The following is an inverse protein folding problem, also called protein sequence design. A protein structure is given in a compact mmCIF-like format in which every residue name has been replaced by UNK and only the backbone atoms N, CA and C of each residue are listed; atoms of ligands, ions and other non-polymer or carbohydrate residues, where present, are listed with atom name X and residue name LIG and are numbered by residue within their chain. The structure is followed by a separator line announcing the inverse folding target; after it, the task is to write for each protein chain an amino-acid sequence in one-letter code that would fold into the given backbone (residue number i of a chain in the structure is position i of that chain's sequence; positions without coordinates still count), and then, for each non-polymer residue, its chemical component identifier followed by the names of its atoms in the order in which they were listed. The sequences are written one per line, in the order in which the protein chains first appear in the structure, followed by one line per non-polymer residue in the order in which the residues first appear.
data_IF_438133685520
#
_entry.id   IF_438133685520
#
_cell.length_a   1.000
_cell.length_b   1.000
_cell.length_c   1.000
_cell.angle_alpha   90.00
_cell.angle_beta   90.00
_cell.angle_gamma   90.00
#
_symmetry.space_group_name_H-M   'P 1'
#
loop_
_entity.id
_entity.type
_entity.pdbx_description
1 polymer ?
#
# COMPACT_ATOMS: atom_id res chain seq x y z
N UNK A 1 23.68 -21.92 25.71
CA UNK A 1 25.22 -21.69 25.06
C UNK A 1 25.54 -23.37 24.06
N UNK A 2 25.46 -23.06 22.39
CA UNK A 2 25.79 -24.46 21.78
C UNK A 2 26.78 -24.67 21.98
N UNK A 3 27.66 -25.89 22.17
CA UNK A 3 29.11 -25.93 21.80
C UNK A 3 30.28 -26.14 20.85
N UNK A 4 31.41 -25.87 20.54
CA UNK A 4 31.94 -25.61 18.98
C UNK A 4 31.47 -26.84 18.29
N UNK A 5 31.10 -28.49 18.95
CA UNK A 5 31.21 -29.44 18.00
C UNK A 5 29.49 -29.10 17.42
N UNK A 6 28.79 -28.64 18.46
CA UNK A 6 27.09 -28.25 17.76
C UNK A 6 27.26 -27.54 16.52
N UNK A 7 28.18 -26.42 16.86
CA UNK A 7 27.98 -25.14 15.51
C UNK A 7 29.03 -25.80 14.44
N UNK A 8 29.54 -26.72 14.26
CA UNK A 8 30.61 -27.24 13.59
C UNK A 8 29.74 -28.12 12.74
N UNK A 9 28.63 -29.06 13.31
CA UNK A 9 27.50 -29.96 12.88
C UNK A 9 26.59 -29.43 11.95
N UNK A 10 25.90 -28.16 13.00
CA UNK A 10 24.65 -27.67 12.63
C UNK A 10 24.80 -26.26 11.72
N UNK A 11 26.20 -25.72 12.16
CA UNK A 11 26.27 -24.19 11.47
C UNK A 11 25.04 -23.18 12.20
N UNK A 12 25.02 -22.59 11.55
CA UNK A 12 24.16 -21.16 11.44
C UNK A 12 23.64 -20.95 10.81
N UNK A 13 22.14 -20.45 10.74
CA UNK A 13 21.74 -20.07 9.59
C UNK A 13 20.78 -18.87 9.62
N UNK A 14 20.80 -18.33 9.15
CA UNK A 14 20.52 -16.39 9.20
C UNK A 14 19.09 -16.73 9.14
N UNK A 15 18.43 -15.64 10.00
CA UNK A 15 16.55 -15.63 10.05
C UNK A 15 16.29 -14.61 8.34
N UNK A 16 15.50 -15.88 8.24
CA UNK A 16 14.83 -15.06 6.86
C UNK A 16 14.02 -14.32 7.06
N UNK A 17 14.09 -12.87 6.42
CA UNK A 17 13.33 -11.84 6.88
C UNK A 17 11.70 -11.81 5.86
N UNK A 18 11.04 -11.64 6.61
CA UNK A 18 9.43 -12.35 5.72
C UNK A 18 9.77 -10.84 5.29
N UNK A 19 8.80 -10.26 4.07
CA UNK A 19 8.38 -8.95 3.53
C UNK A 19 6.98 -8.71 4.35
N UNK A 20 7.48 -6.95 4.33
CA UNK A 20 6.25 -6.78 5.37
C UNK A 20 4.78 -6.85 3.82
N UNK A 21 5.24 -6.87 3.20
CA UNK A 21 3.61 -6.49 1.51
C UNK A 21 3.87 -7.61 0.69
N UNK A 22 3.56 -8.88 1.41
CA UNK A 22 3.75 -10.26 1.34
C UNK A 22 2.47 -10.19 -0.22
N UNK A 23 1.62 -9.62 -0.38
CA UNK A 23 0.19 -9.69 -1.44
C UNK A 23 1.24 -8.69 -2.70
N UNK A 24 2.39 -8.59 -2.85
CA UNK A 24 2.97 -8.11 -3.85
C UNK A 24 3.84 -9.22 -4.67
N UNK A 25 3.97 -9.93 -3.68
CA UNK A 25 4.70 -11.47 -3.91
C UNK A 25 5.92 -10.68 -4.67
N UNK A 26 6.79 -9.93 -4.28
CA UNK A 26 8.10 -9.19 -5.20
C UNK A 26 8.15 -8.20 -6.06
N UNK A 27 6.95 -8.11 -6.39
CA UNK A 27 6.51 -6.70 -7.74
C UNK A 27 6.69 -5.18 -6.74
N UNK A 28 7.09 -4.60 -7.49
CA UNK A 28 7.24 -3.29 -6.93
C UNK A 28 5.93 -2.71 -7.07
N UNK A 29 4.72 -3.20 -7.64
CA UNK A 29 2.99 -2.86 -7.34
C UNK A 29 2.59 -4.16 -8.20
N UNK A 30 1.00 -4.02 -7.59
CA UNK A 30 -0.05 -4.72 -8.37
C UNK A 30 -0.87 -4.23 -9.00
N UNK A 31 -1.49 -4.73 -10.17
CA UNK A 31 -3.20 -3.99 -10.20
C UNK A 31 -3.84 -4.37 -9.51
N UNK A 32 -5.40 -4.73 -9.29
CA UNK A 32 -6.62 -4.43 -8.54
C UNK A 32 -7.92 -4.02 -8.93
N UNK A 33 -8.72 -5.15 -8.32
CA UNK A 33 -10.18 -3.76 -8.89
C UNK A 33 -10.62 -3.52 -7.76
N UNK A 34 -10.86 -2.48 -7.39
CA UNK A 34 -11.57 -2.24 -6.04
C UNK A 34 -12.79 -2.76 -5.76
N UNK A 35 -12.93 -3.91 -4.13
CA UNK A 35 -14.65 -4.43 -4.45
C UNK A 35 -15.07 -3.38 -3.61
N UNK A 36 -14.64 -2.40 -2.38
CA UNK A 36 -14.93 -1.52 -1.84
C UNK A 36 -14.38 -0.43 -1.67
N UNK A 37 -14.86 0.94 -1.82
CA UNK A 37 -13.97 1.86 -0.80
C UNK A 37 -14.85 2.41 0.00
N UNK A 38 -13.99 3.21 1.21
CA UNK A 38 -14.84 3.45 2.26
C UNK A 38 -13.70 4.25 3.47
N UNK A 39 -14.26 4.78 4.10
CA UNK A 39 -13.41 5.60 5.43
C UNK A 39 -13.08 5.05 6.06
N UNK A 40 -12.00 4.82 7.07
CA UNK A 40 -11.86 4.23 8.24
C UNK A 40 -11.35 5.54 9.28
N UNK A 41 -11.38 5.38 10.96
CA UNK A 41 -10.31 6.02 11.77
C UNK A 41 -9.00 5.58 11.99
N UNK A 42 -8.48 6.28 12.08
CA UNK A 42 -7.22 5.78 12.34
C UNK A 42 -7.02 5.52 14.07
N UNK A 43 -5.54 4.61 14.44
CA UNK A 43 -5.79 4.40 15.95
C UNK A 43 -5.58 5.61 16.55
N UNK A 44 -6.25 5.62 18.17
CA UNK A 44 -5.87 6.37 18.89
C UNK A 44 -4.24 6.50 18.73
N UNK A 45 -3.58 7.71 19.65
CA UNK A 45 -4.32 8.97 19.63
C UNK A 45 -5.15 10.03 18.69
N UNK A 46 -4.85 9.71 17.50
CA UNK A 46 -5.59 10.35 16.08
C UNK A 46 -6.77 9.97 16.03
N UNK A 47 -7.47 11.48 15.32
CA UNK A 47 -8.62 11.38 14.64
C UNK A 47 -9.03 11.84 13.56
N UNK A 48 -10.23 11.07 12.51
CA UNK A 48 -10.04 12.00 11.35
C UNK A 48 -10.58 10.46 10.41
N UNK A 49 -10.91 10.95 9.46
CA UNK A 49 -11.50 10.03 7.99
C UNK A 49 -10.61 9.78 7.12
N UNK A 50 -10.15 8.42 7.31
CA UNK A 50 -9.35 8.38 6.31
C UNK A 50 -9.51 7.65 5.06
N UNK A 51 -9.35 7.37 3.77
CA UNK A 51 -10.07 6.78 2.76
C UNK A 51 -9.15 5.82 2.42
N UNK A 52 -10.01 4.75 1.91
CA UNK A 52 -9.17 3.55 2.18
C UNK A 52 -9.95 2.95 1.14
N UNK A 53 -9.15 1.62 0.65
CA UNK A 53 -10.18 0.63 -0.26
C UNK A 53 -9.80 -0.77 -0.33
N UNK A 54 -10.62 -1.70 -0.41
CA UNK A 54 -10.38 -2.97 -0.54
C UNK A 54 -10.43 -3.25 -1.34
N UNK A 55 -9.21 -3.78 -1.94
CA UNK A 55 -8.88 -4.20 -3.18
C UNK A 55 -8.72 -5.37 -3.47
N UNK A 56 -8.88 -6.28 -4.63
CA UNK A 56 -8.17 -7.56 -5.21
C UNK A 56 -7.62 -7.83 -5.94
N UNK A 57 -6.40 -8.11 -5.68
CA UNK A 57 -5.14 -7.78 -6.69
C UNK A 57 -5.22 -9.30 -7.72
N UNK A 58 -4.63 -9.33 -9.04
CA UNK A 58 -4.39 -9.71 -9.94
C UNK A 58 -4.15 -11.70 -9.33
N UNK A 59 -3.22 -11.27 -8.54
CA UNK A 59 -3.21 -12.44 -7.78
C UNK A 59 -4.07 -13.38 -7.03
N UNK A 60 -5.30 -13.07 -6.80
CA UNK A 60 -6.66 -13.24 -5.85
C UNK A 60 -6.25 -12.88 -4.80
N UNK A 61 -5.26 -12.09 -4.48
CA UNK A 61 -4.91 -11.57 -2.44
C UNK A 61 -6.09 -10.33 -2.53
N UNK A 62 -7.09 -10.14 -1.54
CA UNK A 62 -8.09 -9.19 -1.08
C UNK A 62 -6.88 -8.47 -0.28
N UNK A 63 -6.59 -7.08 -0.48
CA UNK A 63 -5.87 -6.17 0.91
C UNK A 63 -6.24 -4.97 0.84
N UNK A 64 -6.26 -4.33 1.66
CA UNK A 64 -6.55 -2.83 2.12
C UNK A 64 -5.52 -1.91 1.86
N UNK A 65 -5.93 -1.01 1.26
CA UNK A 65 -4.85 -0.24 0.43
C UNK A 65 -5.53 1.75 0.85
N UNK A 66 -4.73 2.36 1.50
CA UNK A 66 -4.74 3.47 1.62
C UNK A 66 -4.83 4.50 0.14
N UNK A 67 -5.81 4.95 0.69
CA UNK A 67 -5.91 6.22 -1.46
C UNK A 67 -4.88 7.86 -0.39
N UNK A 68 -3.76 7.93 -1.22
CA UNK A 68 -3.42 9.05 -0.52
C UNK A 68 -3.78 10.52 -1.16
N UNK A 69 -3.53 11.71 -0.88
CA UNK A 69 -3.61 12.61 -1.51
C UNK A 69 -5.35 13.48 -0.66
N UNK A 70 -5.66 14.39 -1.39
CA UNK A 70 -6.96 15.15 -0.90
C UNK A 70 -8.13 14.63 -2.29
N UNK A 71 -8.91 13.65 -1.65
CA UNK A 71 -9.65 13.47 -2.90
C UNK A 71 -9.49 12.35 -3.62
N UNK A 72 -10.28 11.69 -4.38
CA UNK A 72 -10.18 10.57 -4.75
C UNK A 72 -12.09 10.09 -6.13
N UNK A 73 -11.57 9.49 -7.19
CA UNK A 73 -12.25 9.25 -8.26
C UNK A 73 -12.85 7.84 -7.76
N UNK A 74 -12.42 7.12 -6.73
CA UNK A 74 -12.18 5.91 -7.06
C UNK A 74 -13.96 4.98 -6.42
N UNK A 75 -14.47 3.97 -7.13
CA UNK A 75 -15.77 3.76 -6.68
C UNK A 75 -15.60 2.07 -6.89
N UNK A 76 -16.71 1.71 -6.47
CA UNK A 76 -16.63 -0.21 -6.83
C UNK A 76 -16.12 -0.73 -8.04
N UNK A 77 -14.82 -1.35 -8.58
CA UNK A 77 -14.92 -2.13 -9.61
C UNK A 77 -14.11 -0.87 -10.36
N UNK A 78 -13.57 0.06 -9.74
CA UNK A 78 -12.44 0.64 -10.50
C UNK A 78 -11.20 -0.27 -10.24
N UNK A 79 -10.53 -0.12 -11.41
CA UNK A 79 -9.07 -0.72 -11.62
C UNK A 79 -7.93 0.10 -11.16
N UNK A 80 -6.85 0.01 -9.83
CA UNK A 80 -6.01 0.20 -9.21
C UNK A 80 -4.83 -0.62 -9.31
N UNK A 81 -3.74 0.97 -9.10
CA UNK A 81 -2.50 0.11 -9.09
C UNK A 81 -1.96 0.44 -7.18
N UNK A 82 -1.57 -0.82 -7.14
CA UNK A 82 -1.18 -0.92 -5.37
C UNK A 82 -0.04 -1.29 -5.31
N UNK A 83 0.96 -0.40 -4.73
CA UNK A 83 2.50 -0.45 -4.13
C UNK A 83 2.35 -0.67 -2.90
N UNK A 84 4.15 -1.19 -2.05
CA UNK A 84 4.06 -1.47 -0.72
C UNK A 84 3.88 -0.20 0.46
N UNK A 85 3.94 0.12 1.52
CA UNK A 85 3.86 1.26 2.24
C UNK A 85 2.66 1.15 3.04
N UNK A 86 3.39 0.67 4.36
CA UNK A 86 2.45 1.11 5.68
C UNK A 86 1.09 2.31 6.20
N UNK A 87 0.45 2.32 6.62
CA UNK A 87 -0.47 3.40 7.21
C UNK A 87 -0.18 2.97 8.94
N UNK A 88 0.58 4.14 9.20
CA UNK A 88 1.00 3.73 10.89
C UNK A 88 -0.45 3.90 11.48
N UNK A 89 -1.09 4.99 11.11
CA UNK A 89 -2.53 5.18 11.76
C UNK A 89 -3.63 4.02 11.63
N UNK A 90 -3.14 3.17 10.64
CA UNK A 90 -4.43 2.63 10.25
C UNK A 90 -4.17 0.69 10.29
N UNK A 91 -4.59 0.41 11.50
CA UNK A 91 -4.60 -1.25 11.71
C UNK A 91 -4.85 -1.98 10.26
N UNK A 92 -4.08 -2.84 10.22
CA UNK A 92 -3.94 -4.20 8.67
C UNK A 92 -3.77 -2.98 7.57
N UNK A 93 -3.25 -1.96 7.32
CA UNK A 93 -3.45 -1.38 5.87
C UNK A 93 -1.72 -0.98 5.64
N UNK A 94 -1.50 -1.97 4.70
CA UNK A 94 0.22 -2.21 5.09
C UNK A 94 -0.12 -2.00 3.15
N UNK A 95 -0.47 -0.84 2.32
CA UNK A 95 -0.25 -0.78 1.08
C UNK A 95 -1.00 0.48 0.62
N UNK A 96 -0.64 1.08 -0.38
CA UNK A 96 -0.95 2.17 -0.97
C UNK A 96 -1.58 2.43 -2.62
N UNK A 97 -2.17 2.43 -2.69
CA UNK A 97 -2.74 2.75 -4.16
C UNK A 97 -2.22 3.96 -4.70
N UNK A 98 -1.57 3.79 -6.45
CA UNK A 98 -0.44 4.71 -6.35
C UNK A 98 -1.40 5.75 -7.27
N UNK A 99 -1.85 7.39 -7.18
CA UNK A 99 -2.11 8.04 -7.81
C UNK A 99 -1.42 8.36 -8.92
N UNK A 100 -2.63 8.81 -10.18
CA UNK A 100 -2.45 9.25 -11.77
C UNK A 100 -1.99 7.35 -12.18
N UNK A 101 -2.50 6.55 -12.19
CA UNK A 101 -2.12 5.36 -12.41
C UNK A 101 -3.65 4.57 -12.76
N UNK A 102 -3.68 4.25 -14.32
CA UNK A 102 -5.27 3.59 -14.04
C UNK A 102 -6.33 4.73 -14.01
N UNK A 103 -7.33 3.89 -13.21
CA UNK A 103 -8.36 4.66 -13.02
C UNK A 103 -8.26 5.66 -12.13
N UNK A 104 -7.39 5.62 -11.24
CA UNK A 104 -6.92 6.65 -10.38
C UNK A 104 -6.71 8.13 -10.26
N UNK A 105 -6.58 9.08 -11.10
CA UNK A 105 -6.96 10.00 -10.81
C UNK A 105 -5.65 10.90 -9.87
N UNK A 106 -4.64 11.57 -10.92
CA UNK A 106 -3.92 12.43 -10.11
C UNK A 106 -4.75 13.68 -8.96
N UNK A 107 -3.91 13.75 -7.88
CA UNK A 107 -4.48 14.89 -6.70
C UNK A 107 -4.93 16.34 -7.57
N UNK A 108 -6.24 16.77 -7.41
CA UNK A 108 -5.56 17.84 -8.20
C UNK A 108 -5.71 19.58 -7.65
N UNK A 109 -5.09 20.09 -7.93
CA UNK A 109 -4.60 21.44 -7.81
C UNK A 109 -3.35 21.18 -6.75
N UNK A 110 -2.70 20.48 -6.79
CA UNK A 110 -1.58 19.93 -6.21
C UNK A 110 -0.08 20.26 -6.91
N UNK A 111 0.53 21.54 -6.29
CA UNK A 111 2.32 22.04 -7.10
C UNK A 111 2.96 21.08 -6.57
N UNK A 112 3.39 21.21 -5.20
CA UNK A 112 4.08 20.58 -4.58
C UNK A 112 4.30 18.76 -4.37
N UNK A 113 5.35 18.07 -4.51
CA UNK A 113 5.48 16.79 -4.44
C UNK A 113 4.59 16.19 -5.33
N UNK A 114 4.44 16.49 -6.55
CA UNK A 114 3.20 15.70 -7.77
C UNK A 114 3.47 14.82 -8.10
N UNK A 115 5.17 14.38 -8.43
CA UNK A 115 5.33 12.72 -8.82
C UNK A 115 4.50 11.94 -7.48
N UNK A 116 4.52 11.92 -6.23
CA UNK A 116 3.88 11.19 -5.60
C UNK A 116 2.51 10.92 -5.47
N UNK A 117 1.70 12.01 -5.98
CA UNK A 117 0.50 12.07 -6.10
C UNK A 117 -0.25 12.63 -7.35
N UNK A 118 0.63 11.98 -8.57
CA UNK A 118 0.16 11.59 -9.96
C UNK A 118 -0.44 13.10 -10.52
N UNK A 119 0.01 14.23 -10.27
CA UNK A 119 -0.43 15.86 -10.49
C UNK A 119 0.07 15.60 -11.70
N UNK A 120 0.26 16.63 -12.57
CA UNK A 120 0.24 16.87 -13.81
C UNK A 120 1.44 18.37 -13.41
N UNK A 121 2.01 18.66 -14.64
CA UNK A 121 3.07 20.00 -14.34
C UNK A 121 1.84 21.21 -14.87
N UNK A 122 1.63 21.83 -13.82
CA UNK A 122 0.60 23.08 -13.73
C UNK A 122 0.92 24.04 -15.23
N UNK A 123 -0.11 24.08 -15.68
CA UNK A 123 0.28 24.97 -17.33
C UNK A 123 0.22 26.67 -16.79
N UNK A 124 1.16 26.82 -17.29
CA UNK A 124 1.46 28.31 -17.21
C UNK A 124 0.99 29.23 -18.15
#
# INVERSE_FOLDING_TARGET
MPTIQQLVRKGRHPKVKKTKAAALQGNPQRRGVCTRVYTTTPKKPNSALRKVAKVRLTNQIEVIAYIPGEGHNLQEHSIVLVRGGRVKDLPGVKYHIVRGALDTSGVEDRTQSRSKYGAKRPKR
#
